data_IF_316686721911
#
_entry.id   IF_316686721911
#
_cell.length_a   1.000
_cell.length_b   1.000
_cell.length_c   1.000
_cell.angle_alpha   90.00
_cell.angle_beta   90.00
_cell.angle_gamma   90.00
#
_symmetry.space_group_name_H-M   'P 1'
#
loop_
_entity.id
_entity.type
_entity.pdbx_description
1 polymer ?
#
# COMPACT_ATOMS: atom_id res chain seq x y z
N UNK A 1 11.45 8.17 -44.27
CA UNK A 1 11.90 7.80 -42.54
C UNK A 1 10.78 7.79 -41.99
N UNK A 2 10.87 6.28 -41.55
CA UNK A 2 9.60 6.02 -40.47
C UNK A 2 10.05 6.15 -39.00
N UNK A 3 9.83 7.20 -38.43
CA UNK A 3 10.09 7.30 -36.89
C UNK A 3 9.74 6.08 -36.52
N UNK A 4 10.20 5.42 -35.25
CA UNK A 4 10.23 4.47 -34.77
C UNK A 4 9.63 5.00 -33.51
N UNK A 5 8.27 4.64 -32.97
CA UNK A 5 7.29 5.23 -31.98
C UNK A 5 8.45 4.18 -30.48
N UNK A 6 8.91 4.95 -30.04
CA UNK A 6 9.44 4.91 -28.61
C UNK A 6 9.00 5.01 -27.33
N UNK A 7 7.66 3.99 -26.54
CA UNK A 7 6.97 4.17 -25.71
C UNK A 7 7.61 4.90 -24.59
N UNK A 8 8.72 4.35 -24.12
CA UNK A 8 9.75 4.39 -23.18
C UNK A 8 10.46 6.05 -22.53
N UNK A 9 10.48 6.34 -24.24
CA UNK A 9 11.15 7.97 -24.01
C UNK A 9 9.95 8.96 -24.47
N UNK A 10 8.18 8.46 -24.95
CA UNK A 10 7.64 9.77 -25.32
C UNK A 10 6.73 9.44 -23.91
N UNK A 11 6.44 10.19 -23.58
CA UNK A 11 5.43 10.56 -21.86
C UNK A 11 3.68 10.58 -22.39
N UNK A 12 3.41 11.08 -23.51
CA UNK A 12 2.22 10.70 -24.63
C UNK A 12 1.44 9.69 -24.16
N UNK A 13 0.66 9.70 -23.15
CA UNK A 13 -0.36 8.33 -23.12
C UNK A 13 0.48 7.35 -21.60
N UNK A 14 1.79 7.33 -21.65
CA UNK A 14 2.71 6.74 -20.71
C UNK A 14 1.77 7.12 -19.46
N UNK A 15 2.19 5.71 -18.47
CA UNK A 15 1.76 5.61 -17.05
C UNK A 15 3.06 6.24 -16.21
N UNK A 16 3.48 7.21 -15.61
CA UNK A 16 4.24 7.94 -15.42
C UNK A 16 4.29 7.41 -13.47
N UNK A 17 3.13 7.52 -13.15
CA UNK A 17 3.24 6.68 -11.45
C UNK A 17 2.28 6.56 -10.91
N UNK A 18 1.97 5.92 -9.80
CA UNK A 18 0.79 5.44 -9.31
C UNK A 18 0.23 5.85 -8.29
N UNK A 19 -0.75 6.63 -8.25
CA UNK A 19 -0.91 7.55 -7.63
C UNK A 19 -1.56 7.41 -5.82
N UNK A 20 -2.79 6.60 -6.52
CA UNK A 20 -3.24 5.72 -5.53
C UNK A 20 -4.24 4.64 -5.82
N UNK A 21 -4.39 3.79 -4.49
CA UNK A 21 -4.92 2.63 -4.89
C UNK A 21 -6.45 3.22 -3.75
N UNK A 22 -7.25 2.43 -4.71
CA UNK A 22 -8.85 2.72 -3.93
C UNK A 22 -9.40 1.48 -3.37
N UNK A 23 -9.49 1.10 -1.97
CA UNK A 23 -9.28 -0.08 -1.22
C UNK A 23 -11.09 0.48 -0.18
N UNK A 24 -12.53 -0.48 -0.35
CA UNK A 24 -13.64 0.13 0.71
C UNK A 24 -13.29 -0.56 1.74
N UNK A 25 -13.28 -0.04 3.11
CA UNK A 25 -13.26 -1.13 4.27
C UNK A 25 -14.36 -0.65 4.51
N UNK A 26 -14.73 -1.92 5.63
CA UNK A 26 -16.27 -1.97 6.32
C UNK A 26 -15.88 -1.36 7.98
N UNK A 27 -14.51 -1.22 8.42
CA UNK A 27 -14.47 -0.38 9.61
C UNK A 27 -13.48 0.57 9.16
N UNK A 28 -13.48 1.83 10.12
CA UNK A 28 -12.48 2.18 10.19
C UNK A 28 -11.55 2.29 11.23
N UNK A 29 -11.87 2.17 12.20
CA UNK A 29 -11.06 1.59 13.35
C UNK A 29 -10.15 0.61 12.87
N UNK A 30 -10.57 -0.41 12.40
CA UNK A 30 -9.36 -1.71 12.12
C UNK A 30 -8.14 -0.80 10.93
N UNK A 31 -9.04 -0.12 10.21
CA UNK A 31 -8.25 0.26 9.15
C UNK A 31 -7.01 1.14 9.27
N UNK A 32 -7.49 2.14 10.74
CA UNK A 32 -6.10 3.19 11.57
C UNK A 32 -5.48 1.91 12.36
N UNK A 33 -6.07 1.14 12.96
CA UNK A 33 -4.91 -0.10 13.45
C UNK A 33 -4.20 -0.78 12.77
N UNK A 34 -4.65 -1.50 11.43
CA UNK A 34 -3.68 -2.22 10.73
C UNK A 34 -2.51 -0.60 9.37
N UNK A 35 -3.54 0.27 8.76
CA UNK A 35 -2.65 1.18 7.75
C UNK A 35 -1.62 1.78 8.57
N UNK A 36 -2.42 3.00 9.61
CA UNK A 36 -1.39 3.54 10.53
C UNK A 36 -0.52 2.95 11.82
N UNK A 37 -1.14 2.36 12.34
CA UNK A 37 -0.35 1.54 13.42
C UNK A 37 0.49 0.35 12.87
N UNK A 38 -0.16 -0.55 12.00
CA UNK A 38 0.80 -1.46 11.64
C UNK A 38 1.59 -1.39 10.59
N UNK A 39 1.34 -0.77 9.52
CA UNK A 39 2.15 -0.42 8.48
C UNK A 39 2.98 1.09 8.76
N UNK A 40 2.39 1.87 9.69
CA UNK A 40 3.18 2.93 9.60
C UNK A 40 2.71 4.41 8.99
N UNK A 41 2.11 3.77 8.04
CA UNK A 41 1.50 5.19 6.73
C UNK A 41 0.87 5.75 7.66
N UNK A 42 1.10 7.34 6.68
CA UNK A 42 0.43 8.57 7.49
C UNK A 42 -1.41 9.02 7.39
N UNK A 43 -1.83 9.11 7.83
CA UNK A 43 -3.28 10.02 7.59
C UNK A 43 -3.13 11.18 7.04
N UNK A 44 -3.61 11.61 5.98
CA UNK A 44 -3.49 12.17 5.09
C UNK A 44 -4.45 13.93 5.93
N UNK A 45 -3.53 14.55 6.60
CA UNK A 45 -4.35 16.07 7.67
C UNK A 45 -5.18 16.61 6.05
N UNK A 46 -5.45 16.83 4.98
CA UNK A 46 -6.16 17.25 4.11
C UNK A 46 -7.09 16.66 3.57
N UNK A 47 -6.99 15.84 3.27
CA UNK A 47 -7.98 14.83 2.59
C UNK A 47 -8.99 13.61 3.76
N UNK A 48 -9.04 14.65 4.52
CA UNK A 48 -10.04 14.49 5.88
C UNK A 48 -11.76 15.28 5.72
N UNK A 49 -12.64 14.26 5.13
CA UNK A 49 -13.62 14.71 4.36
C UNK A 49 -14.65 13.81 5.49
N UNK A 50 -14.09 13.53 6.92
CA UNK A 50 -15.13 12.96 7.34
C UNK A 50 -14.47 11.48 8.43
N UNK A 51 -15.11 10.92 9.25
CA UNK A 51 -14.44 9.39 9.91
C UNK A 51 -15.01 8.54 8.98
N UNK A 52 -15.76 8.52 8.02
CA UNK A 52 -15.98 7.37 7.11
C UNK A 52 -15.36 7.06 6.08
N UNK A 53 -14.20 8.25 5.90
CA UNK A 53 -13.26 7.80 4.65
C UNK A 53 -11.86 8.64 5.16
N UNK A 54 -10.88 7.62 4.97
CA UNK A 54 -9.57 7.63 5.40
C UNK A 54 -8.55 7.75 4.06
N UNK A 55 -7.62 8.80 3.93
CA UNK A 55 -6.81 8.78 2.92
C UNK A 55 -5.19 8.48 3.79
N UNK A 56 -4.11 7.63 3.55
CA UNK A 56 -3.07 6.95 4.03
C UNK A 56 -2.27 7.44 3.30
N UNK A 57 -1.24 8.19 3.56
CA UNK A 57 -0.25 8.23 2.73
C UNK A 57 1.00 7.58 2.57
N UNK A 58 1.54 7.15 1.31
CA UNK A 58 2.84 6.43 1.61
C UNK A 58 3.65 7.49 0.43
N UNK A 59 4.17 8.15 0.96
CA UNK A 59 5.27 8.94 -0.13
C UNK A 59 4.46 9.96 -0.80
N UNK A 60 4.10 10.14 -2.20
CA UNK A 60 3.73 10.77 -3.27
C UNK A 60 2.68 9.76 -3.26
N UNK A 61 2.57 8.73 -3.23
CA UNK A 61 1.23 7.73 -3.26
C UNK A 61 0.30 7.07 -1.82
N UNK A 62 -1.06 7.24 -2.16
CA UNK A 62 -2.21 7.13 -1.35
C UNK A 62 -2.99 5.59 -1.32
N UNK A 63 -3.21 5.20 -0.22
CA UNK A 63 -4.69 4.55 -0.34
C UNK A 63 -5.81 5.48 0.03
N UNK A 64 -6.93 5.15 -0.46
CA UNK A 64 -8.11 5.81 -0.14
C UNK A 64 -8.81 4.84 0.18
N UNK A 65 -9.61 4.69 1.32
CA UNK A 65 -10.43 4.00 2.30
C UNK A 65 -11.67 4.23 2.85
N UNK A 66 -12.01 4.24 2.02
CA UNK A 66 -13.43 4.82 2.31
C UNK A 66 -14.84 3.47 2.44
N UNK A 67 -15.42 4.02 4.09
CA UNK A 67 -16.33 2.81 4.43
C UNK A 67 -17.70 2.54 3.57
N UNK A 68 -17.20 1.43 3.27
CA UNK A 68 -18.00 0.10 2.69
C UNK A 68 -18.11 -0.57 2.77
N UNK A 69 -18.69 -1.45 2.44
CA UNK A 69 -18.61 -3.32 1.90
C UNK A 69 -17.32 -3.62 1.96
N UNK A 70 -16.95 -4.75 2.38
CA UNK A 70 -15.07 -5.21 2.11
C UNK A 70 -14.89 -5.26 1.10
N UNK A 71 -13.75 -4.55 -0.08
CA UNK A 71 -13.71 -5.18 -1.12
C UNK A 71 -11.90 -5.71 -1.08
N UNK A 72 -11.71 -6.92 -1.83
CA UNK A 72 -10.82 -7.51 -1.90
C UNK A 72 -9.85 -7.62 -3.32
N UNK A 73 -9.14 -6.90 -3.38
CA UNK A 73 -8.60 -6.86 -4.86
C UNK A 73 -7.70 -8.21 -5.14
N UNK A 74 -8.30 -8.73 -6.46
CA UNK A 74 -7.40 -10.19 -6.70
C UNK A 74 -5.89 -9.77 -7.14
N UNK A 75 -4.91 -10.17 -6.78
CA UNK A 75 -3.72 -9.74 -6.45
C UNK A 75 -2.81 -8.69 -5.41
N UNK A 76 -2.11 -8.00 -5.42
CA UNK A 76 -1.61 -7.36 -4.46
C UNK A 76 -0.71 -5.86 -4.68
N UNK A 77 -0.54 -5.35 -3.63
CA UNK A 77 0.14 -3.98 -3.63
C UNK A 77 1.03 -4.02 -3.28
N UNK A 78 2.25 -3.79 -3.99
CA UNK A 78 4.19 -3.28 -3.62
C UNK A 78 3.96 -1.88 -2.99
N UNK A 79 4.72 -2.13 -1.72
CA UNK A 79 5.21 -0.88 -1.13
C UNK A 79 6.35 -0.54 -1.08
N UNK A 80 7.04 0.51 -1.28
CA UNK A 80 8.31 0.45 -0.74
C UNK A 80 9.02 1.56 0.58
N UNK A 81 9.09 0.86 1.83
CA UNK A 81 9.13 1.56 3.12
C UNK A 81 10.60 1.79 3.78
N UNK A 82 10.86 3.04 4.31
CA UNK A 82 12.07 3.63 4.47
C UNK A 82 12.43 3.00 5.98
N UNK A 83 11.35 2.35 6.74
CA UNK A 83 11.41 1.75 8.25
C UNK A 83 11.02 0.04 7.94
N UNK A 84 11.61 -0.61 7.05
CA UNK A 84 11.59 -1.74 6.69
C UNK A 84 11.64 -2.66 7.31
N UNK A 85 13.31 -2.31 8.22
CA UNK A 85 14.01 -2.93 9.19
C UNK A 85 13.12 -3.18 10.42
N UNK A 86 12.54 -2.06 10.84
CA UNK A 86 11.82 -2.51 12.36
C UNK A 86 10.18 -2.77 11.79
N UNK A 87 9.89 -3.03 10.43
CA UNK A 87 8.25 -3.47 9.94
C UNK A 87 7.74 -4.53 10.57
N UNK A 88 8.58 -5.62 10.79
CA UNK A 88 8.34 -6.67 11.48
C UNK A 88 7.81 -6.44 13.14
N UNK A 89 8.99 -5.79 13.70
CA UNK A 89 8.43 -5.64 15.24
C UNK A 89 7.23 -4.70 15.40
N UNK A 90 6.84 -3.80 14.39
CA UNK A 90 5.66 -3.47 14.48
C UNK A 90 4.58 -3.96 14.04
N UNK A 91 4.61 -4.79 13.18
CA UNK A 91 3.52 -5.75 13.06
C UNK A 91 3.06 -6.79 14.22
N UNK A 92 3.95 -7.43 14.85
CA UNK A 92 4.02 -8.12 16.03
C UNK A 92 3.05 -7.30 17.24
N UNK A 93 3.41 -6.42 17.17
CA UNK A 93 2.89 -5.20 18.34
C UNK A 93 1.59 -4.50 18.12
N UNK A 94 1.31 -4.90 16.39
CA UNK A 94 0.09 -4.47 16.48
C UNK A 94 -0.78 -5.56 16.37
N UNK A 95 -0.37 -6.66 16.75
CA UNK A 95 -0.84 -8.15 16.20
C UNK A 95 -2.27 -7.77 17.26
N UNK A 96 -1.87 -7.76 18.47
CA UNK A 96 -3.38 -7.34 19.39
C UNK A 96 -4.49 -7.21 18.94
N UNK A 97 -4.14 -6.04 18.65
CA UNK A 97 -5.83 -4.66 17.77
C UNK A 97 -5.94 -5.48 16.71
N UNK A 98 -5.47 -6.56 16.02
CA UNK A 98 -6.39 -7.06 14.75
C UNK A 98 -6.49 -8.41 14.82
N UNK A 99 -6.92 -8.77 16.38
CA UNK A 99 -6.90 -9.89 16.35
C UNK A 99 -8.71 -10.18 16.21
N UNK A 100 -8.70 -12.12 15.88
CA UNK A 100 -10.09 -12.46 15.21
C UNK A 100 -10.41 -11.55 13.65
N UNK A 101 -9.31 -11.05 12.95
CA UNK A 101 -9.48 -10.86 11.16
C UNK A 101 -8.42 -11.40 10.80
N UNK A 102 -8.46 -11.17 9.50
CA UNK A 102 -7.34 -12.25 8.46
C UNK A 102 -6.26 -11.32 8.79
N UNK A 103 -5.55 -10.04 9.40
CA UNK A 103 -4.60 -10.30 9.71
C UNK A 103 -3.89 -11.18 9.75
N UNK A 104 -1.93 -11.24 8.87
CA UNK A 104 -1.15 -11.72 8.81
C UNK A 104 -0.17 -11.66 8.18
N UNK A 105 1.00 -11.61 8.56
CA UNK A 105 2.35 -11.41 7.98
C UNK A 105 3.68 -12.76 7.70
N UNK A 106 4.08 -12.53 6.88
CA UNK A 106 5.69 -13.11 6.84
C UNK A 106 6.54 -12.62 6.41
N UNK A 107 7.97 -12.92 6.75
CA UNK A 107 8.73 -12.63 6.78
C UNK A 107 9.82 -13.15 5.52
N UNK A 108 9.97 -12.51 4.53
CA UNK A 108 11.09 -13.27 3.66
C UNK A 108 12.36 -12.77 3.67
N UNK A 109 13.20 -12.94 2.92
CA UNK A 109 14.61 -12.54 2.48
C UNK A 109 14.85 -10.78 2.50
N UNK A 110 13.78 -10.77 1.52
CA UNK A 110 13.70 -9.38 0.13
C UNK A 110 12.74 -8.76 0.80
N UNK A 111 11.72 -9.04 1.51
CA UNK A 111 10.58 -8.49 1.33
C UNK A 111 9.78 -9.28 2.60
N UNK A 112 8.54 -8.44 2.88
CA UNK A 112 7.87 -8.86 4.41
C UNK A 112 6.23 -8.72 3.13
N UNK A 113 5.82 -9.94 3.25
CA UNK A 113 4.28 -10.23 2.72
C UNK A 113 2.96 -9.81 4.06
N UNK A 114 1.85 -8.65 4.11
CA UNK A 114 1.36 -8.76 4.89
C UNK A 114 -0.22 -8.61 4.00
N UNK A 115 -0.86 -9.20 4.50
CA UNK A 115 -2.26 -9.32 5.20
C UNK A 115 -3.42 -8.53 5.45
N UNK A 116 -4.03 -7.62 4.91
CA UNK A 116 -4.88 -6.75 6.14
C UNK A 116 -5.65 -7.37 7.16
N UNK A 117 -6.97 -6.85 7.40
CA UNK A 117 -7.75 -7.19 8.56
C UNK A 117 -9.00 -8.14 7.01
N UNK A 118 -8.85 -7.48 6.15
CA UNK A 118 -10.22 -8.11 5.20
C UNK A 118 -9.67 -8.86 4.04
N UNK A 119 -8.55 -9.82 3.95
CA UNK A 119 -7.69 -10.42 3.11
C UNK A 119 -6.91 -9.39 1.51
N UNK A 120 -6.81 -8.03 1.94
CA UNK A 120 -6.02 -7.51 0.93
C UNK A 120 -4.12 -7.73 1.13
N UNK A 121 -3.65 -8.21 -0.07
CA UNK A 121 -2.55 -8.61 0.49
C UNK A 121 -1.56 -7.55 -0.09
N UNK A 122 -0.40 -7.23 0.48
CA UNK A 122 0.24 -5.83 0.50
C UNK A 122 2.17 -6.84 0.67
N UNK A 123 3.14 -6.25 -0.48
CA UNK A 123 4.48 -6.68 -0.57
C UNK A 123 5.15 -5.52 -0.30
N UNK A 124 5.50 -5.71 1.75
CA UNK A 124 6.24 -4.11 1.54
C UNK A 124 7.89 -5.08 1.16
N UNK A 125 8.66 -3.65 1.21
CA UNK A 125 10.22 -3.75 0.15
C UNK A 125 10.90 -2.72 1.13
N UNK A 126 12.09 -3.25 1.51
CA UNK A 126 13.18 -1.87 2.03
C UNK A 126 13.52 -0.87 0.44
N UNK A 127 13.76 -0.03 0.22
CA UNK A 127 14.62 1.06 -1.05
C UNK A 127 15.38 -0.18 -1.35
N UNK A 128 15.57 -0.09 -2.44
CA UNK A 128 16.62 -0.84 -3.60
C UNK A 128 16.71 -0.40 -5.18
N UNK A 129 17.49 -0.93 -5.74
CA UNK A 129 17.37 -0.32 -7.15
C UNK A 129 16.78 -0.56 -7.87
N UNK A 130 16.11 -1.88 -7.79
CA UNK A 130 14.80 -2.28 -8.71
C UNK A 130 13.87 -1.42 -8.12
N UNK A 131 13.82 -0.10 -7.07
CA UNK A 131 12.81 0.68 -7.46
C UNK A 131 13.33 1.96 -7.59
N UNK A 132 14.34 2.04 -8.60
CA UNK A 132 15.16 3.78 -8.86
C UNK A 132 15.63 4.28 -7.91
N UNK A 133 14.91 5.30 -7.79
CA UNK A 133 15.08 6.40 -6.27
C UNK A 133 13.86 6.68 -5.55
N UNK A 134 13.13 5.28 -5.64
CA UNK A 134 12.08 5.36 -4.69
C UNK A 134 12.79 5.16 -3.02
N UNK A 135 12.30 5.84 -2.41
CA UNK A 135 12.90 5.41 -0.64
C UNK A 135 11.37 5.22 -0.21
N UNK A 136 9.86 5.94 -0.34
CA UNK A 136 9.16 5.52 0.12
C UNK A 136 7.44 5.52 -0.91
N UNK A 137 6.99 4.72 -0.97
CA UNK A 137 5.80 4.74 -2.21
C UNK A 137 5.16 3.70 -2.36
N UNK A 138 4.55 3.77 -3.61
CA UNK A 138 3.48 2.65 -4.42
C UNK A 138 4.11 2.59 -5.65
N UNK A 139 4.80 1.12 -5.51
CA UNK A 139 5.86 1.37 -6.99
C UNK A 139 4.88 0.18 -7.86
N UNK A 140 4.22 -0.13 -7.62
CA UNK A 140 3.00 -1.22 -8.42
C UNK A 140 2.20 -2.27 -7.65
N UNK A 141 1.02 -2.23 -8.55
CA UNK A 141 -0.08 -3.23 -8.23
C UNK A 141 0.36 -4.19 -9.17
N UNK A 142 0.05 -5.31 -8.95
CA UNK A 142 0.02 -6.77 -9.48
C UNK A 142 -2.22 -7.33 -9.57
N UNK A 143 -2.30 -7.24 -10.72
CA UNK A 143 -3.88 -8.13 -10.60
C UNK A 143 -4.00 -8.93 -10.88
N UNK A 144 -4.25 -10.26 -10.57
CA UNK A 144 -4.14 -11.40 -11.63
C UNK A 144 -5.82 -11.30 -12.11
N UNK A 145 -5.07 -11.64 -13.87
CA UNK A 145 -6.30 -12.12 -14.71
C UNK A 145 -6.71 -13.44 -15.02
#
# INVERSE_FOLDING_TARGET
>A
MTQTFDRAADDLGNIVSLEHVNVCVPDQSLATSFYISALGLTRDPYMMTGVDNMWANIGASQFHLPSRGTQVLRGFTGLVLPWFDTLATRLEQAAGLLEGTQFSFEVHNAFIDVTCPWGNRIRCHPAGPEFGTMTVGMPYVVVDV
#
